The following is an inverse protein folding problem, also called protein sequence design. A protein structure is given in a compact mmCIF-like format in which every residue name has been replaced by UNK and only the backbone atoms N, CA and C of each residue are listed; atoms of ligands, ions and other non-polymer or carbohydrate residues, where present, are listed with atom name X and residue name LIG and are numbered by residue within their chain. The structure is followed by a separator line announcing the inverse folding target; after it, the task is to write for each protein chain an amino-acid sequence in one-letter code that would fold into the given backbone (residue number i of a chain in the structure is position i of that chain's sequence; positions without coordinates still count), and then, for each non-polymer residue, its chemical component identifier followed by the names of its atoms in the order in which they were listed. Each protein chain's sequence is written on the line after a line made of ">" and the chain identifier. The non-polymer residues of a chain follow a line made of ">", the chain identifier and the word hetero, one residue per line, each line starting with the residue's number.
data_IF_926086505906
#
_entry.id   IF_926086505906
#
_cell.length_a   1.000
_cell.length_b   1.000
_cell.length_c   1.000
_cell.angle_alpha   90.00
_cell.angle_beta   90.00
_cell.angle_gamma   90.00
#
_symmetry.space_group_name_H-M   'P 1'
#
loop_
_entity.id
_entity.type
_entity.pdbx_description
1 polymer ?
#
# COMPACT_ATOMS: atom_id res chain seq x y z
N UNK A 1 3.00 -24.69 -0.82
CA UNK A 1 1.67 -24.40 -0.73
C UNK A 1 1.75 -23.92 -0.98
N UNK A 2 0.98 -23.48 -0.99
CA UNK A 2 0.56 -23.02 -0.73
C UNK A 2 -0.28 -22.53 -0.77
N UNK A 3 -0.05 -22.25 -1.31
CA UNK A 3 -1.09 -21.80 -1.29
C UNK A 3 -1.00 -20.84 -1.40
N UNK A 4 -1.59 -20.88 -1.68
CA UNK A 4 -1.99 -20.52 -2.06
C UNK A 4 -2.72 -20.29 -1.37
N UNK A 5 -2.42 -20.27 -2.04
CA UNK A 5 -3.45 -20.11 -0.58
C UNK A 5 -4.34 -18.67 -0.81
N UNK A 6 -3.16 -17.88 -1.25
CA UNK A 6 -4.50 -17.00 -1.03
C UNK A 6 -5.31 -16.65 -1.45
N UNK A 7 -6.19 -16.07 -1.30
CA UNK A 7 -7.53 -15.64 -1.46
C UNK A 7 -7.30 -14.96 -2.55
N UNK A 8 -7.70 -15.70 -3.71
CA UNK A 8 -7.33 -14.67 -5.14
C UNK A 8 -8.48 -14.67 -6.14
N UNK A 9 -8.36 -13.48 -6.32
CA UNK A 9 -7.37 -12.22 -6.29
C UNK A 9 -7.16 -11.55 -5.62
N UNK A 10 -6.07 -10.89 -4.91
CA UNK A 10 -5.78 -9.71 -4.48
C UNK A 10 -5.76 -8.77 -5.24
N UNK A 11 -6.51 -7.69 -5.05
CA UNK A 11 -6.32 -6.00 -5.89
C UNK A 11 -6.53 -5.21 -5.44
N UNK A 12 -6.02 -4.11 -5.34
CA UNK A 12 -5.99 -3.15 -4.84
C UNK A 12 -7.53 -2.07 -5.45
N UNK A 13 -8.83 -2.06 -5.42
CA UNK A 13 -9.37 -1.54 -5.98
C UNK A 13 -9.57 -0.17 -5.77
N UNK A 14 -10.35 0.63 -6.17
CA UNK A 14 -10.92 2.12 -6.54
C UNK A 14 -10.85 2.42 -4.85
N UNK A 15 -10.88 3.44 -4.50
CA UNK A 15 -11.73 3.98 -3.01
C UNK A 15 -12.60 4.58 -3.29
N UNK A 16 -13.52 3.96 -2.49
CA UNK A 16 -15.49 4.78 -2.66
C UNK A 16 -14.77 6.02 -1.61
N UNK A 17 -15.84 7.18 -2.09
CA UNK A 17 -15.75 8.44 -1.08
C UNK A 17 -15.73 8.25 0.47
N UNK A 18 -16.37 7.12 0.88
CA UNK A 18 -16.48 6.83 2.47
C UNK A 18 -15.11 5.96 2.76
N UNK A 19 -14.58 5.32 1.72
CA UNK A 19 -13.38 4.78 2.41
C UNK A 19 -12.46 6.12 2.35
N UNK A 20 -12.11 7.03 1.59
CA UNK A 20 -11.60 8.37 1.38
C UNK A 20 -11.54 8.65 2.32
N UNK A 21 -12.66 8.95 2.81
CA UNK A 21 -12.86 9.82 4.18
C UNK A 21 -12.58 9.08 5.42
N UNK A 22 -12.23 8.38 5.51
CA UNK A 22 -11.93 7.38 6.30
C UNK A 22 -10.61 7.19 6.09
N UNK A 23 -9.74 7.46 5.65
CA UNK A 23 -8.37 7.32 4.88
C UNK A 23 -7.96 8.54 5.26
N UNK A 24 -8.77 9.82 4.94
CA UNK A 24 -8.47 11.08 5.53
C UNK A 24 -8.47 11.18 6.94
N UNK A 25 -9.28 10.73 7.67
CA UNK A 25 -9.52 10.85 9.23
C UNK A 25 -7.82 10.17 10.06
N UNK A 26 -7.74 8.96 9.04
CA UNK A 26 -6.54 7.98 9.59
C UNK A 26 -5.37 9.33 9.17
N UNK A 27 -5.48 9.80 8.27
CA UNK A 27 -4.28 10.68 7.75
C UNK A 27 -4.01 11.67 8.50
N UNK A 28 -4.93 12.16 9.11
CA UNK A 28 -4.92 13.52 10.56
C UNK A 28 -4.31 12.82 12.06
N UNK A 29 -4.29 11.45 11.65
CA UNK A 29 -4.00 11.13 13.00
C UNK A 29 -2.46 10.80 12.95
N UNK A 30 -2.02 10.17 11.38
CA UNK A 30 -1.05 9.92 11.36
C UNK A 30 -0.06 11.61 11.45
N UNK A 31 -0.54 12.25 10.81
CA UNK A 31 0.21 13.59 11.09
C UNK A 31 0.83 14.15 12.23
N UNK A 32 -0.21 13.56 12.97
CA UNK A 32 0.32 14.53 14.57
C UNK A 32 1.34 13.50 15.45
N UNK A 33 2.16 12.30 14.65
CA UNK A 33 3.28 12.03 14.94
C UNK A 33 4.60 12.37 14.71
N UNK A 34 5.98 12.03 15.13
CA UNK A 34 6.70 12.40 14.23
C UNK A 34 7.20 12.15 13.19
N UNK A 35 7.25 12.56 12.04
CA UNK A 35 7.24 12.20 10.53
C UNK A 35 8.64 11.79 10.15
N UNK A 36 8.30 10.91 9.73
CA UNK A 36 10.13 9.94 9.18
C UNK A 36 10.22 10.29 7.73
N UNK A 37 11.54 10.39 7.29
CA UNK A 37 11.84 10.30 5.91
C UNK A 37 12.39 9.47 5.47
N UNK A 38 10.89 8.89 4.24
CA UNK A 38 11.30 7.42 3.68
C UNK A 38 12.25 7.64 2.60
N UNK A 39 13.36 6.77 1.99
CA UNK A 39 14.09 6.74 1.34
C UNK A 39 13.31 6.29 -0.16
N UNK A 40 13.37 6.71 -0.73
CA UNK A 40 12.70 6.32 -2.37
C UNK A 40 13.53 6.21 -3.35
N UNK A 41 13.56 5.17 -4.20
CA UNK A 41 14.52 4.96 -5.09
C UNK A 41 13.47 4.80 -6.19
N UNK A 42 13.69 5.44 -7.72
CA UNK A 42 13.25 5.85 -8.77
C UNK A 42 14.29 5.10 -9.83
N UNK A 43 13.14 4.29 -10.58
CA UNK A 43 13.94 3.37 -11.67
C UNK A 43 13.25 3.90 -12.98
N UNK A 44 13.60 4.19 -14.27
CA UNK A 44 12.99 4.77 -15.67
C UNK A 44 13.49 3.46 -16.38
N UNK A 45 12.98 2.81 -17.23
CA UNK A 45 13.50 1.98 -18.19
C UNK A 45 12.48 1.37 -18.85
N UNK A 46 12.55 1.31 -20.16
CA UNK A 46 11.92 1.21 -20.99
C UNK A 46 10.29 1.59 -21.49
N UNK A 47 9.68 2.84 -20.98
CA UNK A 47 9.06 3.41 -21.24
C UNK A 47 8.06 2.98 -19.75
N UNK A 48 8.96 2.42 -18.81
CA UNK A 48 8.05 2.10 -17.48
C UNK A 48 8.97 2.41 -16.28
N UNK A 49 7.61 3.05 -15.24
CA UNK A 49 8.44 4.09 -13.86
C UNK A 49 8.07 2.90 -12.92
N UNK A 50 9.06 2.84 -12.13
CA UNK A 50 9.15 2.05 -11.22
C UNK A 50 9.80 2.79 -9.69
N UNK A 51 9.00 2.79 -8.82
CA UNK A 51 9.32 3.56 -7.16
C UNK A 51 9.51 2.49 -6.46
N UNK A 52 10.56 2.21 -5.63
CA UNK A 52 10.57 1.45 -4.12
C UNK A 52 10.66 2.48 -3.19
N UNK A 53 9.68 1.62 -1.97
CA UNK A 53 10.10 2.69 -0.91
C UNK A 53 10.54 1.23 0.30
N UNK A 54 11.25 1.20 1.46
CA UNK A 54 11.84 0.47 2.13
C UNK A 54 11.20 0.94 3.74
N UNK A 55 10.39 0.40 4.33
CA UNK A 55 10.04 0.76 5.07
C UNK A 55 10.61 -0.16 6.57
N UNK A 56 10.62 0.85 7.88
CA UNK A 56 10.97 -0.23 8.74
C UNK A 56 10.11 -0.32 9.52
N UNK A 57 10.48 -1.63 10.29
CA UNK A 57 9.33 -2.18 11.12
C UNK A 57 8.87 -1.18 12.52
N UNK A 58 7.48 -1.22 12.58
CA UNK A 58 6.64 -0.45 12.96
C UNK A 58 6.34 1.01 12.56
N UNK A 59 6.59 1.12 11.21
CA UNK A 59 6.09 2.49 10.58
C UNK A 59 5.02 2.25 9.87
N UNK A 60 4.11 3.32 9.61
CA UNK A 60 2.75 3.27 9.09
C UNK A 60 2.56 4.56 7.86
N UNK A 61 2.03 4.20 7.07
CA UNK A 61 2.41 4.98 5.46
C UNK A 61 1.08 4.99 4.83
N UNK A 62 0.25 6.55 4.63
CA UNK A 62 -0.21 6.56 4.12
C UNK A 62 -0.52 6.95 2.46
N UNK A 63 -0.58 5.95 1.78
CA UNK A 63 0.24 6.64 0.31
C UNK A 63 -0.64 7.69 -0.42
N UNK A 64 -0.61 7.96 -1.42
CA UNK A 64 -1.13 8.77 -2.34
C UNK A 64 -2.51 8.57 -3.14
N UNK A 65 -3.51 9.40 -3.13
CA UNK A 65 -4.52 9.07 -4.30
C UNK A 65 -3.61 8.34 -5.65
N UNK A 66 -3.56 7.34 -5.91
CA UNK A 66 -3.20 7.10 -7.42
C UNK A 66 -4.18 6.82 -8.38
N UNK A 67 -4.15 7.58 -9.59
CA UNK A 67 -5.29 7.57 -10.68
C UNK A 67 -5.06 6.63 -11.64
N UNK A 68 -3.25 6.17 -12.01
CA UNK A 68 -3.31 5.46 -12.92
C UNK A 68 -3.20 3.79 -12.22
N UNK A 69 -3.69 2.92 -12.94
CA UNK A 69 -3.45 1.27 -12.95
C UNK A 69 -2.17 1.22 -13.01
N UNK A 70 -1.64 0.48 -12.22
CA UNK A 70 -0.46 0.24 -11.81
C UNK A 70 -0.41 -1.35 -11.24
N UNK A 71 1.46 -2.23 -11.06
CA UNK A 71 1.35 -3.50 -10.66
C UNK A 71 1.81 -2.54 -9.20
N UNK A 72 1.58 -3.25 -7.83
CA UNK A 72 2.08 -3.38 -6.61
C UNK A 72 2.92 -4.73 -6.30
N UNK A 73 4.19 -4.50 -5.89
CA UNK A 73 5.16 -5.14 -5.32
C UNK A 73 5.40 -5.01 -3.92
N UNK A 74 4.81 -6.02 -2.78
CA UNK A 74 4.95 -5.58 -1.61
C UNK A 74 6.05 -7.04 -1.62
N UNK A 75 6.97 -6.83 -0.63
CA UNK A 75 7.94 -8.27 0.17
C UNK A 75 8.29 -7.79 1.19
N UNK A 76 7.47 -8.84 2.48
CA UNK A 76 8.04 -8.61 3.65
C UNK A 76 6.55 -8.56 4.74
N UNK A 77 6.73 -8.60 5.59
CA UNK A 77 4.94 -9.20 6.71
C UNK A 77 5.05 -7.48 7.05
N UNK A 78 3.66 -6.95 6.18
CA UNK A 78 3.04 -6.02 6.79
C UNK A 78 1.11 -6.14 6.53
N UNK A 79 0.69 -5.14 6.70
CA UNK A 79 -0.77 -4.68 6.77
C UNK A 79 -1.30 -3.47 6.48
N UNK A 80 -2.03 -3.78 5.30
CA UNK A 80 -2.30 -2.99 4.27
C UNK A 80 -4.23 -3.13 4.46
N UNK A 81 -4.78 -1.84 4.49
CA UNK A 81 -6.12 -1.78 4.71
C UNK A 81 -6.70 -1.51 2.83
N UNK A 82 -7.61 -2.45 2.32
CA UNK A 82 -7.89 -2.56 1.05
C UNK A 82 -9.63 -2.43 1.30
N UNK A 83 -10.00 -0.92 1.13
CA UNK A 83 -11.38 -0.73 1.18
C UNK A 83 -11.86 -0.22 2.73
N UNK A 84 -12.81 -1.32 3.45
CA UNK A 84 -12.38 -1.05 4.58
C UNK A 84 -12.34 -2.63 5.23
N UNK A 85 -11.24 -3.53 4.41
CA UNK A 85 -10.69 -4.75 4.93
C UNK A 85 -9.59 -4.08 5.39
N UNK A 86 -8.59 -5.28 6.70
CA UNK A 86 -7.60 -5.43 7.02
C UNK A 86 -6.77 -6.58 5.99
N UNK A 87 -6.12 -6.73 5.33
CA UNK A 87 -5.35 -7.64 4.86
C UNK A 87 -3.90 -7.98 5.35
N UNK A 88 -3.91 -8.91 6.10
CA UNK A 88 -2.06 -8.88 6.33
C UNK A 88 -1.42 -9.67 4.81
N UNK A 89 -0.47 -9.04 5.04
CA UNK A 89 0.26 -9.31 3.39
C UNK A 89 2.12 -10.09 4.30
N UNK A 90 2.39 -11.61 3.80
CA UNK A 90 3.88 -11.75 4.31
C UNK A 90 4.35 -12.16 2.99
N UNK A 91 6.01 -12.38 2.97
CA UNK A 91 6.39 -12.72 2.00
C UNK A 91 6.19 -12.05 0.53
N UNK A 92 6.43 -12.44 -0.28
CA UNK A 92 6.71 -11.55 -1.79
C UNK A 92 4.89 -11.75 -2.68
N UNK A 93 4.70 -10.88 -2.25
CA UNK A 93 3.07 -10.40 -2.94
C UNK A 93 2.96 -9.60 -4.58
N UNK A 94 2.48 -9.83 -5.29
CA UNK A 94 2.36 -8.56 -6.84
C UNK A 94 0.85 -8.58 -6.23
N UNK A 95 0.29 -7.44 -6.85
CA UNK A 95 -0.85 -6.91 -6.24
C UNK A 95 -1.40 -6.25 -7.48
N UNK A 96 -2.62 -6.06 -8.68
CA UNK A 96 -2.90 -5.16 -9.19
C UNK A 96 -3.20 -4.40 -8.67
N UNK A 97 -3.08 -2.85 -9.02
CA UNK A 97 -3.58 -1.74 -8.70
C UNK A 97 -4.62 -1.02 -9.38
N UNK A 98 -5.86 -0.53 -9.27
CA UNK A 98 -6.58 -0.21 -10.10
C UNK A 98 -6.31 1.79 -10.09
N UNK A 99 -6.89 1.66 -10.80
CA UNK A 99 -6.66 3.75 -10.92
C UNK A 99 -7.72 4.07 -9.42
N UNK A 100 -7.24 4.90 -9.22
CA UNK A 100 -8.17 5.93 -8.23
C UNK A 100 -8.18 5.22 -6.92
N UNK A 101 -7.23 4.37 -6.42
CA UNK A 101 -7.14 4.30 -4.96
C UNK A 101 -6.20 4.51 -4.30
N UNK A 102 -6.57 4.58 -3.00
CA UNK A 102 -5.64 5.07 -1.87
C UNK A 102 -5.86 4.14 -0.82
N UNK A 103 -4.14 3.69 -0.43
CA UNK A 103 -4.14 2.80 0.98
C UNK A 103 -3.49 3.01 2.04
N UNK A 104 -3.52 2.37 2.84
CA UNK A 104 -2.65 2.88 4.34
C UNK A 104 -2.30 1.52 4.44
N UNK A 105 -0.63 1.55 4.84
CA UNK A 105 0.45 0.49 4.75
C UNK A 105 0.98 0.73 6.10
N UNK A 106 1.06 -0.38 7.26
CA UNK A 106 1.86 -0.29 7.95
C UNK A 106 2.50 -1.75 8.82
N UNK A 107 4.03 -1.50 9.03
CA UNK A 107 4.65 -2.48 8.81
C UNK A 107 4.78 -3.12 10.51
N UNK A 108 4.90 -4.58 10.51
CA UNK A 108 5.21 -5.12 11.74
C UNK A 108 6.59 -5.20 12.27
N UNK A 109 6.11 -4.75 13.73
CA UNK A 109 7.38 -4.93 14.73
C UNK A 109 8.40 -5.60 14.98
#
# INVERSE_FOLDING_TARGET
>A
MSTLTAPLPIAMFPASPAVLEQLNEINKIILSYPQIELATEHLFHGGMYARTIRLQPGTKMMGSLIKLATVLIVHGDCSVLIGDQRVELTGYNVIPGCAGRKQFFWTHG
#
